data_IF_909043634890
#
_entry.id   IF_909043634890
#
_cell.length_a   1.000
_cell.length_b   1.000
_cell.length_c   1.000
_cell.angle_alpha   90.00
_cell.angle_beta   90.00
_cell.angle_gamma   90.00
#
_symmetry.space_group_name_H-M   'P 1'
#
loop_
_entity.id
_entity.type
_entity.pdbx_description
1 polymer ?
#
# COMPACT_ATOMS: atom_id res chain seq x y z
N UNK A 1 -6.20 18.66 0.84
CA UNK A 1 -6.98 17.81 1.21
C UNK A 1 -6.84 17.02 2.69
N UNK A 2 -7.78 17.31 3.39
CA UNK A 2 -7.60 16.82 4.69
C UNK A 2 -8.13 15.31 4.95
N UNK A 3 -6.82 14.63 5.51
CA UNK A 3 -6.72 13.24 6.00
C UNK A 3 -6.49 13.00 7.38
N UNK A 4 -6.56 12.13 7.69
CA UNK A 4 -6.19 11.38 8.72
C UNK A 4 -4.75 12.06 9.56
N UNK A 5 -4.03 12.00 8.82
CA UNK A 5 -2.49 12.31 8.58
C UNK A 5 -2.16 13.46 8.60
N UNK A 6 -3.10 14.82 8.60
CA UNK A 6 -2.88 15.85 8.06
C UNK A 6 -3.33 16.48 7.11
N UNK A 7 -2.92 17.79 6.48
CA UNK A 7 -3.22 18.15 5.01
C UNK A 7 -2.32 18.03 3.92
N UNK A 8 -2.69 17.46 3.36
CA UNK A 8 -2.10 16.94 2.21
C UNK A 8 -2.37 17.33 1.15
N UNK A 9 -1.45 18.27 0.25
CA UNK A 9 -1.54 18.79 -1.48
C UNK A 9 -0.94 17.98 -2.16
N UNK A 10 -1.80 18.10 -3.47
CA UNK A 10 -1.30 16.85 -4.49
C UNK A 10 -1.02 17.76 -5.34
N UNK A 11 0.21 17.75 -6.12
CA UNK A 11 1.04 18.27 -7.37
C UNK A 11 0.40 18.05 -8.38
N UNK A 12 0.72 18.77 -9.12
CA UNK A 12 1.37 18.05 -11.11
C UNK A 12 2.35 17.48 -11.01
N UNK A 13 2.64 16.43 -11.75
CA UNK A 13 3.57 15.87 -11.86
C UNK A 13 4.90 16.37 -12.18
N UNK A 14 5.26 17.48 -13.12
CA UNK A 14 5.73 18.04 -14.01
C UNK A 14 6.41 18.97 -12.71
N UNK A 15 6.34 19.37 -11.71
CA UNK A 15 6.57 19.38 -10.31
C UNK A 15 7.81 19.08 -9.88
N UNK A 16 7.59 17.37 -10.23
CA UNK A 16 8.22 16.02 -9.41
C UNK A 16 9.70 16.63 -8.55
N UNK A 17 10.60 17.00 -10.04
CA UNK A 17 11.72 17.41 -9.78
C UNK A 17 12.14 18.52 -9.09
N UNK A 18 11.46 19.41 -9.03
CA UNK A 18 11.87 20.57 -7.86
C UNK A 18 11.76 20.40 -6.34
N UNK A 19 10.79 19.13 -5.96
CA UNK A 19 10.51 18.79 -4.75
C UNK A 19 11.35 17.73 -4.27
N UNK A 20 11.49 16.76 -5.32
CA UNK A 20 12.26 15.57 -4.82
C UNK A 20 14.15 15.63 -3.82
N UNK A 21 14.61 16.96 -4.22
CA UNK A 21 15.58 17.19 -3.46
C UNK A 21 15.31 18.39 -2.41
N UNK A 22 14.52 19.08 -2.25
CA UNK A 22 14.25 20.06 -1.11
C UNK A 22 14.65 19.43 0.27
N UNK A 23 15.53 20.18 0.90
CA UNK A 23 15.90 19.82 2.08
C UNK A 23 14.47 20.23 3.38
N UNK A 24 13.71 20.64 2.58
CA UNK A 24 12.95 21.00 3.56
C UNK A 24 11.31 20.19 3.58
N UNK A 25 11.30 19.18 2.50
CA UNK A 25 10.76 18.31 2.51
C UNK A 25 11.49 16.66 2.35
N UNK A 26 11.30 15.89 3.67
CA UNK A 26 12.28 15.03 4.46
C UNK A 26 11.07 14.14 3.95
N UNK A 27 11.54 12.80 3.42
CA UNK A 27 10.38 11.70 3.00
C UNK A 27 10.50 10.61 4.49
N UNK A 28 11.95 10.84 5.07
CA UNK A 28 11.71 9.86 6.62
C UNK A 28 10.83 10.85 7.83
N UNK A 29 10.94 11.98 7.82
CA UNK A 29 9.94 12.90 8.89
C UNK A 29 8.59 12.25 8.43
N UNK A 30 8.21 12.47 7.18
CA UNK A 30 6.90 12.57 6.41
C UNK A 30 6.66 10.88 7.23
N UNK A 31 7.59 10.19 6.92
CA UNK A 31 6.79 8.54 7.28
C UNK A 31 7.05 8.44 8.73
N UNK A 32 7.99 9.01 9.34
CA UNK A 32 8.18 9.14 11.07
C UNK A 32 6.23 9.19 11.57
N UNK A 33 5.76 10.66 11.01
CA UNK A 33 4.42 11.30 11.29
C UNK A 33 3.52 10.11 11.09
N UNK A 34 3.32 9.79 9.76
CA UNK A 34 2.61 8.60 9.14
C UNK A 34 2.22 7.28 9.87
N UNK A 35 3.25 6.71 10.00
CA UNK A 35 4.03 5.33 10.54
C UNK A 35 3.75 5.51 12.18
N UNK A 36 3.07 6.68 12.91
CA UNK A 36 3.22 7.36 14.35
C UNK A 36 4.78 6.90 15.12
N UNK A 37 5.23 6.92 15.05
CA UNK A 37 6.67 7.09 15.19
C UNK A 37 6.85 7.43 16.27
N UNK A 38 6.21 8.28 16.94
CA UNK A 38 6.03 8.88 18.25
C UNK A 38 5.14 7.87 19.03
N UNK A 39 4.71 6.71 18.99
CA UNK A 39 4.17 5.74 19.74
C UNK A 39 5.38 5.03 20.25
N UNK A 40 4.86 4.75 21.69
CA UNK A 40 5.64 3.79 22.24
C UNK A 40 5.36 1.98 21.81
N UNK A 41 6.30 1.24 20.89
CA UNK A 41 6.60 -0.02 20.35
C UNK A 41 6.63 0.31 19.01
N UNK A 42 6.73 1.62 18.21
CA UNK A 42 6.91 1.77 17.22
C UNK A 42 7.71 2.65 16.76
N UNK A 43 9.07 2.91 17.56
CA UNK A 43 9.85 3.54 17.34
C UNK A 43 10.94 3.27 16.26
N UNK A 44 10.94 1.53 15.21
CA UNK A 44 11.42 1.41 14.18
C UNK A 44 10.98 2.40 13.03
N UNK A 45 9.41 3.03 13.14
CA UNK A 45 8.85 3.65 12.08
C UNK A 45 9.89 5.46 12.74
N UNK A 46 10.04 5.70 13.92
CA UNK A 46 10.93 7.09 13.90
C UNK A 46 11.79 7.18 13.06
N UNK A 47 11.81 7.59 12.02
CA UNK A 47 12.60 7.73 11.11
C UNK A 47 13.82 8.77 11.06
N UNK A 48 13.38 9.48 12.05
CA UNK A 48 14.17 10.91 12.43
C UNK A 48 16.04 10.14 12.96
N UNK A 49 15.65 9.12 13.24
CA UNK A 49 16.75 8.18 13.78
C UNK A 49 17.40 7.50 12.86
N UNK A 50 17.21 6.97 11.51
CA UNK A 50 17.72 5.92 10.70
C UNK A 50 18.30 7.13 9.71
N UNK A 51 19.71 6.86 9.68
CA UNK A 51 20.06 7.01 8.58
C UNK A 51 19.71 6.87 6.78
N UNK A 52 18.94 7.49 6.33
CA UNK A 52 18.03 6.93 5.43
C UNK A 52 18.53 6.07 4.10
N UNK A 53 20.04 6.15 4.43
CA UNK A 53 20.67 4.80 3.48
C UNK A 53 20.38 3.62 4.26
N UNK A 54 20.30 3.22 5.49
CA UNK A 54 19.26 2.20 6.00
C UNK A 54 18.25 1.53 5.09
N UNK A 55 16.99 2.37 5.34
CA UNK A 55 16.18 1.82 4.56
C UNK A 55 15.82 1.96 3.43
N UNK A 56 16.99 2.88 2.63
CA UNK A 56 17.22 2.75 1.13
C UNK A 56 17.45 1.67 1.07
N UNK A 57 18.51 0.96 1.65
CA UNK A 57 19.62 -0.12 1.37
C UNK A 57 18.81 -1.44 1.79
N UNK A 58 17.79 -1.97 2.71
CA UNK A 58 16.83 -2.50 2.59
C UNK A 58 16.09 -3.04 1.64
N UNK A 59 15.59 -1.57 1.01
CA UNK A 59 14.16 -1.63 -0.13
C UNK A 59 15.01 -1.98 -1.66
N UNK A 60 16.32 -1.22 -1.49
CA UNK A 60 17.20 -1.74 -2.97
C UNK A 60 17.87 -2.68 -2.97
N UNK A 61 18.02 -3.38 -2.16
CA UNK A 61 19.29 -4.26 -1.77
C UNK A 61 18.44 -5.69 -1.41
N UNK A 62 18.13 -6.08 -0.37
CA UNK A 62 17.26 -7.36 -0.17
C UNK A 62 15.61 -7.48 -0.42
N UNK A 63 14.46 -6.36 -0.38
CA UNK A 63 13.81 -6.29 -0.65
C UNK A 63 13.39 -6.68 -2.42
N UNK A 64 14.17 -5.83 -3.14
CA UNK A 64 13.91 -6.27 -4.65
C UNK A 64 14.42 -7.45 -5.04
N UNK A 65 15.41 -8.28 -4.64
CA UNK A 65 16.32 -9.20 -4.47
C UNK A 65 15.18 -10.72 -4.16
N UNK A 66 14.52 -10.41 -3.05
CA UNK A 66 13.74 -11.51 -2.41
C UNK A 66 12.45 -11.29 -2.48
N UNK A 67 11.98 -10.52 -3.29
CA UNK A 67 10.83 -9.98 -4.02
C UNK A 67 9.84 -11.51 -3.91
N UNK A 68 10.33 -12.23 -4.94
CA UNK A 68 9.92 -13.13 -5.29
C UNK A 68 9.14 -13.91 -4.09
N UNK A 69 10.45 -14.89 -3.18
CA UNK A 69 10.34 -15.01 -2.31
C UNK A 69 9.52 -15.10 -1.14
N UNK A 70 9.12 -13.77 -0.82
CA UNK A 70 8.17 -13.14 -0.22
C UNK A 70 6.33 -13.18 -0.86
N UNK A 71 6.32 -12.69 -2.00
CA UNK A 71 5.23 -12.89 -2.69
C UNK A 71 4.90 -14.47 -2.95
N UNK A 72 5.24 -15.22 -2.85
CA UNK A 72 4.88 -16.34 -3.05
C UNK A 72 3.89 -17.03 -1.37
N UNK A 73 4.66 -16.62 -0.66
CA UNK A 73 3.99 -17.15 0.39
C UNK A 73 2.92 -16.70 1.17
N UNK A 74 2.66 -15.07 0.41
CA UNK A 74 1.50 -13.75 0.94
C UNK A 74 0.42 -14.07 0.35
N UNK A 75 1.02 -14.50 -0.78
CA UNK A 75 -0.27 -14.56 -2.01
C UNK A 75 -0.84 -15.92 -1.63
N UNK A 76 0.01 -17.15 -1.16
CA UNK A 76 -0.97 -18.90 -0.95
C UNK A 76 -1.34 -18.25 0.47
N UNK A 77 -0.92 -17.73 1.32
CA UNK A 77 -1.19 -17.51 2.56
C UNK A 77 -3.33 -16.51 2.40
N UNK A 78 -2.69 -15.02 1.68
CA UNK A 78 -4.13 -14.37 1.55
C UNK A 78 -5.18 -15.16 0.73
N UNK A 79 -4.53 -17.00 -0.31
CA UNK A 79 -5.57 -17.18 -0.91
C UNK A 79 -6.29 -18.46 0.12
N UNK A 80 -5.63 -18.62 0.97
CA UNK A 80 -5.92 -19.76 2.16
C UNK A 80 -6.57 -19.06 3.05
N UNK A 81 -6.45 -18.07 3.69
CA UNK A 81 -7.34 -16.68 4.11
C UNK A 81 -8.96 -16.42 3.34
N UNK A 82 -8.28 -16.10 2.44
CA UNK A 82 -9.69 -16.00 1.46
C UNK A 82 -10.90 -17.33 1.43
N UNK A 83 -10.51 -18.65 1.06
CA UNK A 83 -11.14 -19.65 1.27
C UNK A 83 -11.93 -20.14 2.34
N UNK A 84 -10.96 -20.10 3.81
CA UNK A 84 -11.26 -20.09 4.90
C UNK A 84 -12.51 -18.76 5.29
N UNK A 85 -12.42 -17.88 5.22
CA UNK A 85 -13.57 -17.02 5.25
C UNK A 85 -14.58 -16.60 4.62
N UNK A 86 -14.10 -16.96 3.20
CA UNK A 86 -15.27 -16.60 2.29
C UNK A 86 -15.87 -18.25 2.06
N UNK A 87 -15.03 -18.94 2.02
CA UNK A 87 -16.05 -20.32 1.52
C UNK A 87 -15.43 -20.61 -0.20
N UNK A 88 -15.05 -21.55 -0.36
CA UNK A 88 -14.93 -21.69 -1.88
C UNK A 88 -16.49 -22.00 -2.16
N UNK A 89 -16.88 -20.85 -2.83
CA UNK A 89 -18.41 -21.15 -3.11
C UNK A 89 -17.86 -22.29 -4.85
N UNK A 90 -18.36 -23.33 -4.34
CA UNK A 90 -19.32 -24.24 -5.16
C UNK A 90 -20.56 -23.29 -6.23
N UNK A 91 -19.73 -22.85 -7.57
CA UNK A 91 -20.03 -22.47 -7.96
C UNK A 91 -21.51 -23.27 -8.58
N UNK A 92 -22.79 -22.60 -8.26
CA UNK A 92 -23.65 -23.07 -8.01
C UNK A 92 -23.64 -22.31 -10.03
N UNK A 93 -23.27 -23.29 -10.63
CA UNK A 93 -23.89 -22.18 -12.30
C UNK A 93 -25.53 -22.63 -12.21
N UNK A 94 -26.30 -21.77 -11.55
CA UNK A 94 -27.53 -21.22 -11.82
C UNK A 94 -27.36 -20.26 -13.16
N UNK A 95 -27.42 -21.33 -14.28
CA UNK A 95 -28.02 -20.83 -15.88
C UNK A 95 -28.21 -19.21 -15.59
N UNK A 96 -27.72 -18.03 -16.26
CA UNK A 96 -27.74 -16.88 -16.68
C UNK A 96 -29.49 -17.02 -17.18
N UNK A 97 -30.34 -16.61 -16.52
CA UNK A 97 -31.44 -17.12 -17.58
C UNK A 97 -31.66 -15.70 -18.57
N UNK A 98 -30.95 -16.49 -19.83
CA UNK A 98 -31.76 -15.76 -21.44
C UNK A 98 -32.32 -14.45 -20.82
N UNK A 99 -33.16 -13.88 -20.38
CA UNK A 99 -34.25 -13.37 -20.31
C UNK A 99 -34.25 -12.00 -19.58
N UNK A 100 -33.08 -11.73 -18.66
CA UNK A 100 -32.63 -10.33 -18.65
C UNK A 100 -33.11 -9.43 -19.16
N UNK A 101 -33.96 -8.86 -19.96
CA UNK A 101 -34.11 -7.86 -21.21
C UNK A 101 -33.99 -6.43 -20.10
N UNK A 102 -32.90 -5.58 -20.78
CA UNK A 102 -32.83 -3.99 -19.53
C UNK A 102 -34.24 -3.56 -20.17
N UNK A 103 -34.69 -2.68 -19.26
CA UNK A 103 -35.65 -2.13 -19.48
C UNK A 103 -34.91 -0.66 -20.21
N UNK A 104 -35.14 -0.67 -21.67
CA UNK A 104 -35.15 0.69 -22.29
C UNK A 104 -36.07 2.02 -21.57
N UNK A 105 -35.60 2.77 -20.82
CA UNK A 105 -36.25 3.89 -20.66
C UNK A 105 -36.18 4.71 -21.82
N UNK A 106 -37.42 5.34 -21.90
CA UNK A 106 -37.74 5.87 -22.70
C UNK A 106 -37.48 7.88 -22.40
#
# INVERSE_FOLDING_TARGET
MITDLGEIVFLPVEQTDEIRNDPRLSFGSAFGEDFHGHLPGFQGAAVDSYDDAVLQTLVRKQLTKCIAQVIEPVSAEAAQALSDKLGDSEGTSTPIDDNFKLPTHV
#
